data_IF_737003018862
#
_entry.id   IF_737003018862
#
_cell.length_a   1.000
_cell.length_b   1.000
_cell.length_c   1.000
_cell.angle_alpha   90.00
_cell.angle_beta   90.00
_cell.angle_gamma   90.00
#
_symmetry.space_group_name_H-M   'P 1'
#
loop_
_entity.id
_entity.type
_entity.pdbx_description
1 polymer ?
#
# COMPACT_ATOMS: atom_id res chain seq x y z
N UNK A 1 -2.74 17.47 -7.56
CA UNK A 1 -3.98 18.12 -6.54
C UNK A 1 -3.72 19.40 -7.23
N UNK A 2 -5.36 20.27 -7.77
CA UNK A 2 -5.36 21.44 -8.24
C UNK A 2 -5.42 22.58 -7.01
N UNK A 3 -4.69 23.28 -6.82
CA UNK A 3 -4.97 24.67 -5.99
C UNK A 3 -6.40 24.96 -6.17
N UNK A 4 -6.77 25.53 -5.18
CA UNK A 4 -8.71 26.09 -4.86
C UNK A 4 -8.40 26.59 -6.70
N UNK A 5 -7.82 27.92 -7.06
CA UNK A 5 -7.97 28.73 -8.24
C UNK A 5 -7.90 27.81 -9.42
N UNK A 6 -7.05 26.51 -9.80
CA UNK A 6 -7.08 25.45 -10.42
C UNK A 6 -5.96 26.14 -11.66
N UNK A 7 -5.13 26.97 -10.97
CA UNK A 7 -3.95 27.51 -11.74
C UNK A 7 -2.44 26.44 -11.77
N UNK A 8 -2.55 25.55 -10.69
CA UNK A 8 -1.50 25.24 -10.55
C UNK A 8 -1.52 23.37 -9.96
N UNK A 9 -0.76 23.04 -10.88
CA UNK A 9 -1.04 20.89 -10.53
C UNK A 9 -0.08 20.91 -9.65
N UNK A 10 -0.68 20.47 -8.54
CA UNK A 10 0.35 19.60 -7.17
C UNK A 10 0.56 18.47 -7.37
N UNK A 11 1.83 17.96 -6.98
CA UNK A 11 2.27 16.63 -6.90
C UNK A 11 1.75 16.25 -5.32
N UNK A 12 1.06 15.56 -4.50
CA UNK A 12 1.51 14.81 -3.71
C UNK A 12 2.55 13.87 -3.37
N UNK A 13 3.23 13.87 -2.14
CA UNK A 13 4.37 12.73 -1.93
C UNK A 13 3.37 11.48 -2.25
N UNK A 14 4.12 10.26 -2.16
CA UNK A 14 3.73 8.81 -2.12
C UNK A 14 4.78 8.11 -2.04
N UNK A 15 4.72 6.73 -1.01
CA UNK A 15 5.65 5.93 -1.84
C UNK A 15 5.08 4.27 -1.54
N UNK A 16 5.47 3.52 -2.27
CA UNK A 16 5.11 2.07 -2.08
C UNK A 16 5.55 1.47 -0.73
N UNK A 17 4.98 -0.05 -0.39
CA UNK A 17 5.49 -0.58 0.67
C UNK A 17 7.05 -1.37 0.42
N UNK A 18 7.79 -1.69 -0.76
CA UNK A 18 8.69 -1.60 -0.99
C UNK A 18 9.55 -0.48 -0.08
N UNK A 19 9.47 1.18 -0.55
CA UNK A 19 9.88 1.79 -0.27
C UNK A 19 10.27 2.03 0.81
N UNK A 20 8.76 2.13 1.49
CA UNK A 20 8.42 1.99 2.84
C UNK A 20 9.50 1.32 3.78
N UNK A 21 9.90 -0.04 3.78
CA UNK A 21 10.74 -0.95 3.94
C UNK A 21 11.85 -1.15 3.94
N UNK A 22 12.54 0.10 2.86
CA UNK A 22 13.95 0.40 2.35
C UNK A 22 14.28 -0.96 1.71
N UNK A 23 13.26 -1.83 1.30
CA UNK A 23 13.49 -2.96 0.20
C UNK A 23 13.48 -2.70 -1.26
N UNK A 24 14.16 -3.23 -1.99
CA UNK A 24 14.36 -3.75 -3.39
C UNK A 24 13.49 -4.12 -3.61
N UNK A 25 13.12 -3.53 -5.32
CA UNK A 25 12.14 -4.24 -6.04
C UNK A 25 12.11 -5.89 -6.30
N UNK A 26 13.17 -6.56 -6.42
CA UNK A 26 13.39 -7.81 -6.39
C UNK A 26 12.81 -8.97 -5.61
N UNK A 27 12.40 -8.05 -3.93
CA UNK A 27 11.72 -9.12 -3.17
C UNK A 27 10.58 -8.21 -3.00
N UNK A 28 9.65 -7.54 -3.89
CA UNK A 28 8.61 -7.17 -3.91
C UNK A 28 7.12 -8.78 -3.16
N UNK A 29 7.34 -9.75 -3.66
CA UNK A 29 6.92 -10.73 -3.81
C UNK A 29 6.72 -11.63 -2.10
N UNK A 30 6.10 -12.06 -1.62
CA UNK A 30 5.89 -12.51 -0.30
C UNK A 30 7.06 -13.84 -0.49
N UNK A 31 6.65 -14.33 -1.30
CA UNK A 31 7.59 -15.52 -1.92
C UNK A 31 9.29 -15.40 -2.01
N UNK A 32 9.70 -14.79 -2.44
CA UNK A 32 10.95 -13.84 -2.47
C UNK A 32 11.62 -13.24 -1.25
N UNK A 33 10.86 -13.15 0.02
CA UNK A 33 11.01 -12.60 1.10
C UNK A 33 10.19 -11.10 1.59
N UNK A 34 9.70 -10.61 0.65
CA UNK A 34 8.76 -9.18 0.52
C UNK A 34 7.94 -9.41 2.13
N UNK A 35 7.26 -8.08 2.28
CA UNK A 35 6.02 -7.86 3.32
C UNK A 35 5.13 -8.70 2.83
N UNK A 36 4.57 -9.42 3.92
CA UNK A 36 3.24 -10.21 3.76
C UNK A 36 2.07 -9.21 4.32
N UNK A 37 0.89 -9.75 4.53
CA UNK A 37 0.05 -9.19 4.97
C UNK A 37 0.08 -9.03 6.74
N UNK A 38 0.69 -9.55 7.32
CA UNK A 38 0.83 -9.48 8.56
C UNK A 38 1.62 -8.50 9.17
N UNK A 39 2.97 -7.98 8.07
CA UNK A 39 3.99 -7.08 8.31
C UNK A 39 3.42 -5.85 7.65
N UNK A 40 2.86 -6.13 6.77
CA UNK A 40 1.43 -4.74 6.44
C UNK A 40 0.82 -4.09 7.60
N UNK A 41 -0.22 -5.18 7.93
CA UNK A 41 -1.08 -5.13 9.15
C UNK A 41 -0.14 -4.34 10.42
N UNK A 42 0.72 -4.66 10.73
CA UNK A 42 1.51 -4.16 11.62
C UNK A 42 1.96 -2.69 11.52
N UNK A 43 2.17 -2.33 10.38
CA UNK A 43 2.87 -1.33 9.59
C UNK A 43 1.60 -0.15 9.64
N UNK A 44 0.34 -1.01 9.42
CA UNK A 44 -0.49 0.36 9.12
C UNK A 44 -1.54 0.57 10.77
N UNK A 45 -0.62 -0.10 11.84
CA UNK A 45 -1.37 0.66 13.08
C UNK A 45 -0.48 2.13 13.01
N UNK A 46 0.13 2.11 12.74
CA UNK A 46 1.15 3.93 12.95
C UNK A 46 0.39 4.69 11.68
N UNK A 47 -0.52 4.06 10.98
CA UNK A 47 -0.87 5.20 9.66
C UNK A 47 -1.93 6.13 10.63
N UNK A 48 -2.34 7.53 10.01
CA UNK A 48 -3.11 8.20 10.92
C UNK A 48 -4.10 8.07 11.05
N UNK A 49 -4.98 6.77 9.89
CA UNK A 49 -6.03 6.73 9.93
C UNK A 49 -6.50 5.23 9.78
N UNK A 50 -5.13 4.74 11.11
CA UNK A 50 -5.15 3.08 10.96
C UNK A 50 -6.01 2.25 11.48
N UNK A 51 -7.47 2.72 11.91
CA UNK A 51 -8.64 1.81 11.90
C UNK A 51 -9.26 1.58 10.87
N UNK A 52 -9.29 2.56 10.00
CA UNK A 52 -10.11 2.42 8.40
C UNK A 52 -8.80 2.03 7.61
N UNK A 53 -7.73 2.01 7.55
CA UNK A 53 -6.79 1.26 6.48
C UNK A 53 -6.57 0.16 6.88
N UNK A 54 -6.31 -0.50 8.59
CA UNK A 54 -6.83 -1.59 8.60
C UNK A 54 -8.06 -2.28 8.10
N UNK A 55 -8.89 -2.33 7.99
CA UNK A 55 -10.29 -2.36 7.80
C UNK A 55 -10.33 -2.71 6.03
N UNK A 56 -9.90 -1.40 5.79
CA UNK A 56 -10.15 -1.65 3.93
C UNK A 56 -8.84 -2.23 3.16
N UNK A 57 -7.86 -2.86 4.03
CA UNK A 57 -6.58 -3.33 3.48
C UNK A 57 -7.20 -4.88 3.76
N UNK A 58 -8.04 -5.71 4.81
CA UNK A 58 -7.97 -6.49 5.23
C UNK A 58 -9.28 -7.07 4.28
N UNK A 59 -10.05 -5.93 3.84
CA UNK A 59 -11.30 -6.09 2.82
C UNK A 59 -10.94 -6.31 1.73
N UNK A 60 -9.54 -5.93 1.32
CA UNK A 60 -8.85 -5.79 -0.42
C UNK A 60 -8.52 -7.39 -0.41
N UNK A 61 -8.09 -8.13 0.41
CA UNK A 61 -7.09 -8.88 0.68
C UNK A 61 -8.95 -9.92 0.41
N UNK A 62 -9.76 -10.21 0.97
CA UNK A 62 -11.40 -10.57 0.37
C UNK A 62 -11.10 -10.41 -1.31
N UNK A 63 -11.27 -9.07 -1.39
CA UNK A 63 -11.95 -8.86 -2.82
C UNK A 63 -10.86 -9.45 -3.57
N UNK A 64 -9.00 -9.69 -3.56
CA UNK A 64 -8.35 -10.10 -4.34
C UNK A 64 -8.61 -11.52 -4.52
N UNK A 65 -8.48 -12.21 -3.41
CA UNK A 65 -9.98 -13.70 -3.47
C UNK A 65 -10.68 -13.99 -4.50
N UNK A 66 -11.56 -13.11 -3.91
CA UNK A 66 -12.70 -13.47 -4.98
C UNK A 66 -13.13 -13.30 -6.49
N UNK A 67 -11.59 -12.69 -6.90
CA UNK A 67 -11.59 -11.69 -8.49
C UNK A 67 -10.41 -12.77 -8.64
N UNK A 68 -10.13 -13.56 -8.01
CA UNK A 68 -8.76 -14.08 -8.41
C UNK A 68 -7.79 -13.35 -8.58
N UNK A 69 -7.35 -12.43 -8.17
CA UNK A 69 -5.94 -11.46 -8.11
C UNK A 69 -4.68 -11.98 -7.61
N UNK A 70 -4.12 -12.85 -8.36
CA UNK A 70 -2.46 -12.94 -7.97
C UNK A 70 -1.29 -12.37 -8.09
N UNK A 71 -1.78 -11.09 -8.43
CA UNK A 71 -0.38 -9.86 -8.31
C UNK A 71 -0.36 -9.14 -7.83
N UNK A 72 -1.07 -9.39 -6.27
CA UNK A 72 -1.16 -8.66 -5.26
C UNK A 72 0.17 -8.44 -4.29
N UNK A 73 1.24 -8.25 -4.54
CA UNK A 73 2.57 -7.69 -4.05
C UNK A 73 2.75 -6.42 -3.43
N UNK A 74 3.76 -6.56 -2.60
CA UNK A 74 4.12 -5.15 -1.69
C UNK A 74 3.92 -4.03 -2.87
N UNK A 75 4.51 -3.88 -3.47
CA UNK A 75 4.57 -2.40 -4.75
C UNK A 75 3.15 -1.87 -5.21
N UNK A 76 2.31 -2.50 -5.42
CA UNK A 76 0.57 -2.46 -5.45
C UNK A 76 0.76 -1.74 -4.32
N UNK A 77 0.69 -1.47 -3.44
CA UNK A 77 0.38 -1.22 -2.11
C UNK A 77 0.99 0.49 -1.53
N UNK A 78 0.18 1.41 -1.66
CA UNK A 78 1.21 2.84 -1.08
C UNK A 78 0.43 3.52 -0.05
N UNK A 79 1.09 4.18 0.46
CA UNK A 79 1.01 5.58 1.46
C UNK A 79 1.40 6.57 0.81
N UNK A 80 0.67 7.64 1.46
CA UNK A 80 0.50 9.08 1.12
C UNK A 80 2.07 9.91 2.05
#
# INVERSE_FOLDING_TARGET
RWNAERTVLLRLPQEDMCQTFGLPSSVKYESDGGPGIARIMAFLMGSSEALKDRYDFMKFQVFQWLIGATDGHAKNFSVF
#
